data_IF_313780446021
#
_entry.id   IF_313780446021
#
_cell.length_a   1.000
_cell.length_b   1.000
_cell.length_c   1.000
_cell.angle_alpha   90.00
_cell.angle_beta   90.00
_cell.angle_gamma   90.00
#
_symmetry.space_group_name_H-M   'P 1'
#
loop_
_entity.id
_entity.type
_entity.pdbx_description
1 polymer ?
#
# COMPACT_ATOMS: atom_id res chain seq x y z
N UNK A 1 -20.13 46.67 -53.62
CA UNK A 1 -19.95 48.18 -54.23
C UNK A 1 -17.94 48.12 -53.84
N UNK A 2 -17.22 48.16 -54.90
CA UNK A 2 -15.96 48.99 -54.83
C UNK A 2 -14.82 48.67 -53.73
N UNK A 3 -13.79 47.99 -53.79
CA UNK A 3 -12.50 48.37 -54.81
C UNK A 3 -11.33 47.91 -54.51
N UNK A 4 -10.57 46.80 -54.94
CA UNK A 4 -9.14 46.86 -55.00
C UNK A 4 -8.71 47.77 -54.56
N UNK A 5 -7.10 47.48 -53.20
CA UNK A 5 -5.73 47.28 -54.68
C UNK A 5 -4.65 46.55 -54.38
N UNK A 6 -4.30 45.69 -54.70
CA UNK A 6 -2.71 45.60 -54.92
C UNK A 6 -1.57 46.02 -54.85
N UNK A 7 -0.53 46.01 -54.32
CA UNK A 7 0.74 46.73 -54.55
C UNK A 7 2.05 45.94 -54.56
N UNK A 8 2.72 45.31 -55.44
CA UNK A 8 4.37 44.48 -55.15
C UNK A 8 4.96 45.20 -55.40
N UNK A 9 6.36 45.31 -54.57
CA UNK A 9 7.61 45.44 -54.72
C UNK A 9 8.24 44.64 -53.87
N UNK A 10 9.11 43.69 -54.56
CA UNK A 10 11.06 43.61 -55.13
C UNK A 10 11.62 43.79 -54.60
N UNK A 11 12.33 43.03 -54.26
CA UNK A 11 13.84 42.40 -54.04
C UNK A 11 14.85 43.41 -53.84
N UNK A 12 15.52 43.11 -53.09
CA UNK A 12 17.28 43.49 -53.00
C UNK A 12 17.82 42.30 -52.47
N UNK A 13 18.47 41.05 -52.68
CA UNK A 13 19.73 40.66 -51.65
C UNK A 13 20.79 41.17 -51.78
N UNK A 14 21.73 41.26 -50.20
CA UNK A 14 23.40 41.77 -49.95
C UNK A 14 23.46 41.10 -49.14
N UNK A 15 24.52 39.79 -49.91
CA UNK A 15 25.38 38.97 -49.23
C UNK A 15 26.45 39.49 -48.30
N UNK A 16 26.64 39.41 -46.97
CA UNK A 16 27.85 39.86 -46.29
C UNK A 16 28.18 38.94 -45.35
N UNK A 17 28.95 37.58 -45.84
CA UNK A 17 29.56 36.97 -44.45
C UNK A 17 30.95 37.60 -44.08
N UNK A 18 30.51 37.50 -42.55
CA UNK A 18 31.46 37.76 -41.44
C UNK A 18 31.34 36.89 -40.07
N UNK A 19 32.44 36.09 -40.66
CA UNK A 19 32.74 34.68 -39.11
C UNK A 19 32.53 35.19 -37.70
N UNK A 20 32.38 34.95 -36.98
CA UNK A 20 32.11 35.22 -35.21
C UNK A 20 31.93 34.03 -34.85
N UNK A 21 33.07 33.41 -33.77
CA UNK A 21 32.79 32.07 -33.11
C UNK A 21 31.41 32.13 -31.82
N UNK A 22 30.75 31.45 -32.63
CA UNK A 22 29.39 31.54 -31.17
C UNK A 22 29.96 30.43 -30.19
N UNK A 23 30.08 31.29 -28.97
CA UNK A 23 30.31 30.41 -27.27
C UNK A 23 29.25 29.51 -27.56
N UNK A 24 28.44 28.35 -27.33
CA UNK A 24 27.56 27.68 -27.22
C UNK A 24 27.16 28.08 -25.77
N UNK A 25 26.56 28.39 -25.34
CA UNK A 25 26.40 28.33 -23.51
C UNK A 25 25.57 27.43 -23.70
N UNK A 26 25.76 26.45 -23.05
CA UNK A 26 25.09 25.01 -22.59
C UNK A 26 24.20 25.19 -21.70
N UNK A 27 22.86 25.50 -21.76
CA UNK A 27 21.81 25.84 -20.65
C UNK A 27 21.69 24.33 -19.97
N UNK A 28 22.48 24.17 -18.71
CA UNK A 28 21.74 22.26 -18.64
C UNK A 28 20.63 22.87 -18.26
N UNK A 29 19.60 21.71 -18.73
CA UNK A 29 18.49 21.82 -18.04
C UNK A 29 18.60 21.45 -16.21
N UNK A 30 17.93 22.22 -15.67
CA UNK A 30 17.35 22.67 -15.00
C UNK A 30 16.80 20.87 -14.35
N UNK A 31 17.38 19.94 -13.59
CA UNK A 31 17.03 19.14 -12.92
C UNK A 31 16.25 19.47 -12.14
N UNK A 32 14.56 19.50 -12.41
CA UNK A 32 13.16 18.92 -11.26
C UNK A 32 13.73 18.47 -10.28
N UNK A 33 14.28 18.47 -8.91
CA UNK A 33 14.40 17.73 -7.91
C UNK A 33 13.07 17.29 -7.42
N UNK A 34 12.74 16.34 -8.26
CA UNK A 34 11.63 15.60 -7.28
C UNK A 34 11.75 14.96 -6.08
N UNK A 35 12.04 16.08 -5.11
CA UNK A 35 11.70 16.12 -3.75
C UNK A 35 11.25 14.61 -3.23
N UNK A 36 11.68 13.44 -2.87
CA UNK A 36 11.51 12.63 -2.35
C UNK A 36 10.92 11.36 -2.11
N UNK A 37 10.79 10.51 -2.83
CA UNK A 37 10.25 9.12 -2.69
C UNK A 37 11.81 8.52 -2.39
N UNK A 38 12.28 7.89 -1.61
CA UNK A 38 13.33 7.62 -1.02
C UNK A 38 13.19 6.33 -1.61
N UNK A 39 13.73 5.78 -2.62
CA UNK A 39 13.26 4.45 -3.76
C UNK A 39 13.98 2.81 -2.62
N UNK A 40 12.87 2.27 -2.55
CA UNK A 40 13.25 1.05 -1.72
C UNK A 40 13.78 0.61 -2.64
N UNK A 41 15.49 -0.12 -1.99
CA UNK A 41 16.28 -0.78 -2.52
C UNK A 41 16.53 -2.06 -2.29
N UNK A 42 15.82 -2.51 -1.65
CA UNK A 42 16.02 -4.18 -1.17
C UNK A 42 14.71 -4.57 -2.01
N UNK A 43 14.78 -5.99 -2.21
CA UNK A 43 14.07 -6.89 -2.90
C UNK A 43 13.37 -8.12 -1.69
N UNK A 44 13.81 -7.74 -0.52
CA UNK A 44 12.97 -9.03 0.49
C UNK A 44 11.56 -8.75 0.34
N UNK A 45 11.04 -10.17 0.54
CA UNK A 45 9.16 -9.88 0.48
C UNK A 45 9.27 -9.27 2.00
N UNK A 46 7.72 -9.40 1.89
CA UNK A 46 6.85 -9.39 3.08
C UNK A 46 6.56 -10.65 3.47
N UNK A 47 6.08 -12.03 2.57
CA UNK A 47 6.45 -13.40 3.08
C UNK A 47 7.37 -13.65 3.83
N UNK A 48 8.80 -13.62 3.47
CA UNK A 48 9.46 -13.73 4.30
C UNK A 48 9.87 -13.29 5.42
N UNK A 49 9.31 -11.89 5.58
CA UNK A 49 9.61 -11.16 6.78
C UNK A 49 8.25 -12.05 8.00
N UNK A 50 7.25 -12.67 7.50
CA UNK A 50 6.01 -13.04 7.92
C UNK A 50 6.55 -14.45 8.01
N UNK A 51 7.17 -15.77 7.45
CA UNK A 51 7.93 -16.93 7.40
C UNK A 51 9.12 -16.59 8.33
N UNK A 52 9.60 -15.70 8.66
CA UNK A 52 10.89 -15.47 9.21
C UNK A 52 10.40 -15.83 10.85
N UNK A 53 9.70 -15.59 11.68
CA UNK A 53 8.51 -16.33 12.83
C UNK A 53 7.84 -17.50 12.51
N UNK A 54 8.78 -18.60 13.54
CA UNK A 54 8.83 -19.99 13.55
C UNK A 54 7.47 -19.97 14.36
N UNK A 55 6.85 -19.59 15.06
CA UNK A 55 5.42 -19.12 15.61
C UNK A 55 4.45 -20.12 15.60
N UNK A 56 3.93 -20.85 16.51
CA UNK A 56 2.68 -21.90 16.55
C UNK A 56 1.64 -21.41 17.77
N UNK A 57 1.07 -20.68 17.51
CA UNK A 57 -0.11 -19.70 18.17
C UNK A 57 0.83 -20.39 19.64
N UNK A 58 1.48 -19.29 19.88
CA UNK A 58 2.09 -19.22 21.33
C UNK A 58 1.75 -18.54 21.86
N UNK A 59 0.36 -17.53 22.32
CA UNK A 59 -0.10 -16.89 22.85
C UNK A 59 0.40 -15.22 22.75
N UNK A 60 1.43 -15.26 22.28
CA UNK A 60 1.89 -14.16 21.44
C UNK A 60 0.73 -12.86 20.77
N UNK A 61 0.14 -12.56 21.23
CA UNK A 61 -0.99 -11.66 19.96
C UNK A 61 -0.42 -10.36 19.49
N UNK A 62 0.83 -10.40 19.58
CA UNK A 62 1.47 -9.29 18.95
C UNK A 62 2.31 -9.48 17.50
N UNK A 63 2.43 -10.90 17.49
CA UNK A 63 2.93 -11.34 15.99
C UNK A 63 1.60 -11.51 14.80
N UNK A 64 2.29 -12.86 14.05
CA UNK A 64 1.31 -12.66 12.97
C UNK A 64 0.80 -14.06 12.83
N UNK A 65 1.23 -15.19 13.50
CA UNK A 65 1.07 -16.59 13.32
C UNK A 65 -0.77 -17.24 12.28
N UNK A 66 -1.66 -16.06 12.80
CA UNK A 66 -2.76 -16.27 12.31
C UNK A 66 -2.96 -16.01 10.27
N UNK A 67 -2.02 -14.39 10.41
CA UNK A 67 -1.67 -14.27 9.41
C UNK A 67 -0.56 -15.01 8.30
N UNK A 68 -0.12 -15.51 8.68
CA UNK A 68 1.05 -16.64 7.98
C UNK A 68 0.16 -17.68 7.66
N UNK A 69 -0.51 -18.26 8.60
CA UNK A 69 -1.60 -19.35 8.48
C UNK A 69 -2.08 -19.28 7.07
N UNK A 70 -2.75 -18.33 7.55
CA UNK A 70 -4.03 -17.91 6.27
C UNK A 70 -3.32 -17.61 5.08
N UNK A 71 -1.79 -17.04 4.45
CA UNK A 71 -1.19 -16.47 3.60
C UNK A 71 -1.24 -18.22 3.05
N UNK A 72 -0.45 -19.11 3.93
CA UNK A 72 -0.02 -20.48 3.94
C UNK A 72 -1.03 -20.96 3.02
N UNK A 73 -2.29 -21.05 3.51
CA UNK A 73 -3.89 -21.85 3.34
C UNK A 73 -4.34 -21.15 1.81
N UNK A 74 -3.97 -19.94 1.65
CA UNK A 74 -4.82 -19.49 0.11
C UNK A 74 -3.39 -19.96 -1.11
N UNK A 75 -2.22 -19.84 -0.40
CA UNK A 75 -1.33 -20.04 -1.55
C UNK A 75 -1.33 -21.53 -1.67
N UNK A 76 -1.97 -22.87 -0.51
CA UNK A 76 -1.79 -23.66 -0.88
C UNK A 76 -2.69 -24.40 -1.85
N UNK A 77 -4.18 -23.65 -1.53
CA UNK A 77 -5.24 -24.18 -2.41
C UNK A 77 -5.44 -23.32 -3.63
N UNK A 78 -4.87 -22.04 -3.84
CA UNK A 78 -4.83 -21.56 -4.81
C UNK A 78 -3.57 -20.39 -5.02
N UNK A 79 -2.91 -21.13 -5.92
CA UNK A 79 -1.04 -21.80 -5.90
C UNK A 79 -1.29 -20.23 -7.06
N UNK A 80 -2.39 -19.98 -7.82
CA UNK A 80 -2.04 -18.73 -8.91
C UNK A 80 -2.68 -17.45 -7.80
N UNK A 81 -3.22 -18.07 -6.69
CA UNK A 81 -3.87 -16.66 -5.89
C UNK A 81 -2.77 -15.01 -6.19
N UNK A 82 -3.61 -13.84 -6.36
CA UNK A 82 -2.68 -12.69 -6.38
C UNK A 82 -2.07 -12.46 -5.33
N UNK A 83 -2.77 -12.79 -4.21
CA UNK A 83 -1.85 -13.35 -2.57
C UNK A 83 -0.04 -13.46 -2.72
N UNK A 84 0.21 -14.23 -3.79
CA UNK A 84 1.50 -14.63 -4.19
C UNK A 84 2.38 -13.45 -4.31
N UNK A 85 2.08 -12.52 -4.44
CA UNK A 85 2.83 -11.08 -4.88
C UNK A 85 3.27 -10.65 -3.40
N UNK A 86 3.08 -11.31 -2.07
CA UNK A 86 3.60 -10.68 -1.12
C UNK A 86 4.96 -11.62 -1.09
N UNK A 87 5.33 -12.83 -1.87
CA UNK A 87 6.54 -13.55 -2.21
C UNK A 87 7.52 -13.12 -3.06
N UNK A 88 6.95 -11.81 -4.02
CA UNK A 88 7.81 -11.71 -4.86
C UNK A 88 8.51 -10.05 -4.41
N UNK A 89 9.51 -10.16 -3.76
CA UNK A 89 9.97 -8.88 -3.38
C UNK A 89 10.72 -7.86 -3.87
N UNK A 90 10.53 -8.11 -5.74
CA UNK A 90 10.83 -7.29 -6.56
C UNK A 90 9.66 -6.48 -6.96
N UNK A 91 8.20 -6.62 -6.77
CA UNK A 91 7.25 -5.70 -7.12
C UNK A 91 6.94 -4.61 -5.73
N UNK A 92 6.89 -3.90 -6.00
CA UNK A 92 6.39 -2.42 -5.03
C UNK A 92 4.90 -2.85 -4.56
N UNK A 93 4.71 -3.08 -3.10
CA UNK A 93 3.44 -2.55 -2.74
C UNK A 93 3.68 -2.12 -1.28
N UNK A 94 2.58 -1.79 -0.38
CA UNK A 94 2.12 -1.67 1.03
C UNK A 94 1.31 -2.90 1.65
N UNK A 95 1.43 -3.30 2.63
CA UNK A 95 0.50 -3.80 3.04
C UNK A 95 0.35 -3.36 4.63
N UNK A 96 -1.29 -4.11 5.00
CA UNK A 96 -1.64 -3.58 6.29
C UNK A 96 -1.49 -4.90 6.99
N UNK A 97 -0.99 -5.46 7.94
CA UNK A 97 -0.33 -6.59 8.46
C UNK A 97 -1.52 -6.65 9.83
N UNK A 98 -2.38 -7.12 9.84
CA UNK A 98 -3.06 -7.54 11.10
C UNK A 98 -2.44 -8.33 11.77
N UNK A 99 -1.99 -7.71 13.32
CA UNK A 99 -1.52 -9.66 14.04
C UNK A 99 -2.22 -9.98 14.69
N UNK A 100 -1.96 -11.44 15.53
CA UNK A 100 -2.35 -12.07 16.29
C UNK A 100 -4.21 -11.45 16.93
N UNK A 101 -3.61 -10.57 17.68
CA UNK A 101 -4.57 -10.11 18.27
C UNK A 101 -5.59 -9.00 17.63
N UNK A 102 -5.48 -8.94 15.82
CA UNK A 102 -6.61 -7.95 15.33
C UNK A 102 -7.86 -9.19 14.89
N UNK A 103 -6.88 -10.80 14.54
CA UNK A 103 -7.61 -11.74 14.42
C UNK A 103 -9.22 -12.07 14.82
N UNK A 104 -8.14 -12.09 16.66
CA UNK A 104 -8.83 -12.71 17.75
C UNK A 104 -10.13 -12.02 18.08
N UNK A 105 -9.87 -10.40 17.74
CA UNK A 105 -11.07 -9.57 17.97
C UNK A 105 -12.17 -9.54 16.67
N UNK A 106 -11.93 -9.53 15.12
CA UNK A 106 -12.48 -10.38 14.27
C UNK A 106 -13.34 -11.52 14.59
N UNK A 107 -12.53 -12.49 15.01
CA UNK A 107 -13.59 -13.55 15.51
C UNK A 107 -14.77 -13.59 16.79
N UNK A 108 -14.18 -12.60 17.75
CA UNK A 108 -14.93 -11.69 18.75
C UNK A 108 -16.16 -11.12 18.18
N UNK A 109 -16.00 -10.46 17.44
CA UNK A 109 -17.07 -9.49 16.60
C UNK A 109 -18.06 -10.25 16.06
N UNK A 110 -17.80 -10.89 14.94
CA UNK A 110 -18.70 -11.88 14.26
C UNK A 110 -19.46 -13.11 14.96
N UNK A 111 -18.59 -13.81 15.84
CA UNK A 111 -19.15 -14.61 16.52
C UNK A 111 -19.90 -14.00 18.22
N UNK A 112 -20.45 -12.66 18.04
CA UNK A 112 -20.97 -12.20 19.35
C UNK A 112 -20.12 -12.46 20.56
N UNK A 113 -18.89 -13.21 20.43
CA UNK A 113 -18.34 -13.66 21.88
C UNK A 113 -17.93 -12.78 22.56
N UNK A 114 -17.71 -13.39 23.96
CA UNK A 114 -18.19 -12.46 25.00
C UNK A 114 -16.63 -12.25 25.74
N UNK A 115 -15.54 -12.68 24.84
CA UNK A 115 -14.25 -12.87 25.07
C UNK A 115 -13.51 -13.77 23.81
N UNK A 116 -12.51 -13.06 23.87
CA UNK A 116 -11.18 -13.57 23.10
C UNK A 116 -11.03 -14.75 22.31
N UNK A 117 -10.90 -15.58 21.31
CA UNK A 117 -10.62 -16.79 21.66
C UNK A 117 -9.23 -16.89 21.48
N UNK A 118 -8.91 -18.38 21.72
CA UNK A 118 -7.04 -18.34 21.48
C UNK A 118 -6.53 -18.32 20.27
N UNK A 119 -5.70 -17.72 19.37
CA UNK A 119 -4.79 -17.90 18.18
C UNK A 119 -5.66 -18.87 17.57
N UNK A 120 -5.25 -19.92 17.65
CA UNK A 120 -5.71 -21.55 17.34
C UNK A 120 -7.09 -21.68 16.66
N UNK A 121 -7.80 -20.84 17.54
CA UNK A 121 -9.57 -20.76 17.41
C UNK A 121 -10.28 -19.50 16.58
N UNK A 122 -8.92 -18.72 16.65
CA UNK A 122 -9.45 -17.56 15.40
C UNK A 122 -8.83 -18.13 14.28
N UNK A 123 -7.68 -18.74 14.11
CA UNK A 123 -7.60 -18.78 12.74
C UNK A 123 -8.35 -20.26 12.18
N UNK A 124 -9.05 -20.81 12.87
CA UNK A 124 -10.11 -21.91 12.42
C UNK A 124 -11.35 -21.25 12.20
N UNK A 125 -11.89 -20.28 12.67
CA UNK A 125 -12.85 -19.68 12.92
C UNK A 125 -12.79 -18.95 11.40
N UNK A 126 -11.48 -17.97 10.83
CA UNK A 126 -11.26 -17.60 9.94
C UNK A 126 -11.04 -18.25 8.64
N UNK A 127 -10.80 -19.67 8.91
CA UNK A 127 -10.96 -20.26 7.83
C UNK A 127 -11.89 -21.43 7.61
N UNK A 128 -12.79 -20.94 8.44
CA UNK A 128 -14.53 -21.32 8.01
C UNK A 128 -15.10 -20.43 7.89
N UNK A 129 -14.30 -19.06 7.25
CA UNK A 129 -15.14 -18.25 6.15
C UNK A 129 -15.39 -18.94 5.13
N UNK A 130 -14.13 -19.48 4.67
CA UNK A 130 -13.99 -20.13 3.33
C UNK A 130 -12.85 -19.55 2.35
N UNK A 131 -11.88 -20.50 1.77
CA UNK A 131 -11.06 -19.92 1.34
C UNK A 131 -10.95 -18.64 0.44
N UNK A 132 -12.12 -18.50 -0.34
CA UNK A 132 -12.12 -17.46 -1.45
C UNK A 132 -12.51 -16.10 -0.72
N UNK A 133 -13.22 -15.93 0.47
CA UNK A 133 -13.22 -15.20 1.35
C UNK A 133 -12.11 -14.41 2.12
N UNK A 134 -11.34 -15.24 2.40
CA UNK A 134 -10.21 -15.02 3.28
C UNK A 134 -9.17 -14.91 2.28
N UNK A 135 -8.74 -15.20 1.04
CA UNK A 135 -8.26 -14.85 -0.27
C UNK A 135 -8.79 -13.23 -0.16
N UNK A 136 -10.06 -12.93 -0.47
CA UNK A 136 -10.59 -11.47 -0.61
C UNK A 136 -9.93 -10.79 0.46
N UNK A 137 -10.62 -11.06 1.82
CA UNK A 137 -9.62 -10.32 3.08
C UNK A 137 -8.44 -10.17 2.79
N UNK A 138 -6.97 -11.18 2.41
CA UNK A 138 -5.98 -10.49 2.57
C UNK A 138 -5.77 -10.07 1.38
N UNK A 139 -6.11 -9.49 -0.02
CA UNK A 139 -5.82 -8.95 -1.10
C UNK A 139 -6.51 -7.67 -0.59
N UNK A 140 -7.47 -7.26 0.33
CA UNK A 140 -8.03 -5.99 0.59
C UNK A 140 -7.11 -5.79 1.79
N UNK A 141 -6.30 -6.03 2.43
CA UNK A 141 -5.03 -5.29 3.16
C UNK A 141 -3.66 -4.83 2.01
N UNK A 142 -3.78 -5.48 0.82
CA UNK A 142 -2.28 -5.16 0.05
C UNK A 142 -2.94 -4.00 -0.88
N UNK A 143 -1.86 -3.13 -0.72
CA UNK A 143 -2.32 -1.77 -1.68
C UNK A 143 -0.77 -1.88 -2.65
N UNK A 144 -1.15 -2.78 -4.41
CA UNK A 144 -0.12 -2.47 -5.17
C UNK A 144 0.62 -1.45 -5.71
N UNK A 145 1.80 -1.58 -5.92
CA UNK A 145 2.55 -0.36 -6.95
C UNK A 145 2.56 0.81 -6.05
N UNK A 146 3.31 0.97 -4.90
CA UNK A 146 3.62 1.79 -4.15
C UNK A 146 4.17 1.11 -2.63
N UNK A 147 5.12 1.49 -2.25
CA UNK A 147 5.92 1.39 -1.11
C UNK A 147 5.45 2.64 -0.22
N UNK A 148 4.63 2.87 0.42
CA UNK A 148 4.02 3.77 1.51
C UNK A 148 5.02 3.87 2.80
N UNK A 149 6.16 4.62 2.98
CA UNK A 149 6.51 4.59 4.36
C UNK A 149 5.71 5.45 5.12
N UNK A 150 5.92 5.01 6.97
CA UNK A 150 4.90 5.92 7.39
C UNK A 150 5.34 6.97 7.82
N UNK A 151 6.49 7.97 6.78
CA UNK A 151 6.72 9.11 6.77
C UNK A 151 6.16 9.67 5.91
N UNK A 152 5.58 8.94 4.64
CA UNK A 152 4.79 9.46 3.67
C UNK A 152 3.37 9.43 4.24
N UNK A 153 3.08 8.04 4.42
CA UNK A 153 1.84 7.97 5.18
C UNK A 153 1.29 9.29 5.94
N UNK A 154 1.95 9.79 7.14
CA UNK A 154 1.69 10.66 8.13
C UNK A 154 1.53 12.13 7.26
N UNK A 155 1.74 12.23 5.96
CA UNK A 155 1.75 13.62 4.85
C UNK A 155 0.53 13.49 4.13
N UNK A 156 -0.21 12.09 3.97
CA UNK A 156 -1.31 12.10 3.44
C UNK A 156 -2.99 11.74 3.70
N UNK A 157 -3.20 12.48 4.48
CA UNK A 157 -4.14 12.60 5.39
C UNK A 157 -4.94 12.41 4.06
N UNK A 158 -6.47 11.97 4.21
CA UNK A 158 -7.56 11.37 3.39
C UNK A 158 -7.33 10.88 2.29
N UNK A 159 -5.91 10.12 1.93
CA UNK A 159 -5.80 9.54 0.67
C UNK A 159 -6.58 8.61 0.79
N UNK A 160 -6.95 8.25 -0.60
CA UNK A 160 -7.67 7.01 -0.71
C UNK A 160 -6.63 5.76 -1.55
N UNK A 161 -6.30 4.77 -1.11
CA UNK A 161 -5.46 3.46 -1.46
C UNK A 161 -6.50 2.38 -2.49
N UNK A 162 -5.78 2.37 -3.57
CA UNK A 162 -6.67 1.14 -4.11
C UNK A 162 -5.95 0.13 -3.89
N UNK A 163 -6.56 -0.71 -3.32
CA UNK A 163 -6.51 -2.38 -2.78
C UNK A 163 -6.35 -3.48 -3.87
N UNK A 164 -5.24 -4.62 -3.94
CA UNK A 164 -5.28 -5.24 -4.64
C UNK A 164 -6.15 -6.06 -4.95
N UNK A 165 -7.49 -6.21 -3.61
CA UNK A 165 -8.79 -7.04 -4.32
C UNK A 165 -9.76 -5.79 -4.87
N UNK A 166 -9.72 -4.29 -5.44
CA UNK A 166 -10.23 -3.45 -6.41
C UNK A 166 -11.07 -2.59 -5.18
N UNK A 167 -11.20 -2.72 -3.82
CA UNK A 167 -11.85 -1.73 -3.05
C UNK A 167 -10.93 -0.65 -2.98
N UNK A 168 -11.50 0.40 -1.43
CA UNK A 168 -10.34 1.14 -1.31
C UNK A 168 -10.18 1.01 0.14
N UNK A 169 -9.49 2.01 0.52
CA UNK A 169 -9.12 1.89 2.03
C UNK A 169 -8.70 3.43 2.22
N UNK A 170 -9.60 4.06 2.96
CA UNK A 170 -9.43 5.80 3.21
C UNK A 170 -8.18 5.98 4.55
N UNK A 171 -7.02 6.56 4.41
CA UNK A 171 -6.03 7.22 5.66
C UNK A 171 -6.70 7.92 5.81
N UNK A 172 -6.89 8.05 7.34
CA UNK A 172 -6.82 8.73 8.34
C UNK A 172 -5.68 8.93 9.17
N UNK A 173 -5.21 10.60 9.51
CA UNK A 173 -3.86 10.93 10.28
C UNK A 173 -4.59 11.73 11.40
N UNK A 174 -3.90 11.01 12.42
CA UNK A 174 -4.43 12.08 13.64
C UNK A 174 -2.62 12.73 14.44
N UNK A 175 -2.83 13.84 14.16
CA UNK A 175 -1.59 14.58 14.91
C UNK A 175 -2.00 14.79 16.08
N UNK A 176 -2.95 15.15 16.92
CA UNK A 176 -2.83 14.81 18.22
C UNK A 176 -2.28 14.18 19.24
N UNK A 177 -0.92 15.47 20.05
CA UNK A 177 -0.75 14.55 20.56
C UNK A 177 -0.82 13.82 22.16
N UNK A 178 -0.82 12.93 22.66
CA UNK A 178 0.57 12.16 22.57
C UNK A 178 0.53 10.95 21.76
N UNK A 179 -0.57 11.06 20.71
CA UNK A 179 -0.83 9.83 19.85
C UNK A 179 -0.98 10.01 18.33
N UNK A 180 0.41 10.60 18.14
CA UNK A 180 0.61 11.00 16.28
C UNK A 180 0.58 9.78 15.40
N UNK A 181 -0.33 9.21 14.84
CA UNK A 181 -0.55 7.94 13.90
C UNK A 181 -1.29 8.36 13.08
N UNK A 182 -1.96 6.84 12.25
CA UNK A 182 -2.96 6.91 11.27
C UNK A 182 -3.76 5.89 11.51
N UNK A 183 -4.94 5.91 11.02
CA UNK A 183 -6.07 4.96 11.04
C UNK A 183 -6.39 4.67 9.46
N UNK A 184 -7.20 3.89 9.27
CA UNK A 184 -7.88 2.71 8.09
C UNK A 184 -9.22 3.36 8.23
N UNK A 185 -9.56 3.81 7.41
CA UNK A 185 -11.11 3.45 7.15
C UNK A 185 -11.50 2.05 5.74
N UNK A 186 -12.12 1.97 6.20
CA UNK A 186 -12.42 0.44 5.36
C UNK A 186 -13.88 0.55 5.02
N UNK A 187 -14.52 -0.43 4.13
CA UNK A 187 -15.77 -0.37 3.59
C UNK A 187 -16.56 -0.64 4.48
N UNK A 188 -16.06 -1.34 6.08
CA UNK A 188 -17.24 -2.13 6.83
C UNK A 188 -17.13 -0.30 7.82
N UNK A 189 -18.57 0.25 7.79
CA UNK A 189 -18.77 0.96 8.85
C UNK A 189 -19.67 0.12 10.48
N UNK A 190 -19.86 -0.60 10.49
CA UNK A 190 -20.29 -1.37 11.48
C UNK A 190 -19.27 -1.97 12.53
N UNK A 191 -18.06 -1.51 11.95
CA UNK A 191 -16.75 -1.86 13.24
C UNK A 191 -15.96 -0.69 13.59
N UNK A 192 -15.34 -0.91 13.89
CA UNK A 192 -14.04 0.58 14.20
C UNK A 192 -13.03 0.72 13.47
N UNK A 193 -12.50 1.25 13.48
CA UNK A 193 -11.69 1.78 12.09
C UNK A 193 -10.36 1.19 12.52
N UNK A 194 -9.29 0.55 11.50
CA UNK A 194 -8.27 -0.10 12.20
C UNK A 194 -7.02 0.91 12.68
N UNK A 195 -6.39 0.74 13.55
CA UNK A 195 -5.44 1.76 13.85
C UNK A 195 -4.17 1.23 13.45
N UNK A 196 -3.00 2.11 13.17
CA UNK A 196 -1.55 1.00 12.59
C UNK A 196 -0.80 1.32 13.85
N UNK A 197 -0.75 0.36 14.59
CA UNK A 197 0.08 0.20 15.77
C UNK A 197 2.15 -0.38 15.97
N UNK A 198 1.75 -0.58 14.44
CA UNK A 198 3.51 -0.21 14.36
C UNK A 198 3.57 -0.44 12.45
N UNK A 199 5.20 0.51 12.32
CA UNK A 199 5.09 1.09 10.91
C UNK A 199 6.68 0.20 10.49
N UNK A 200 6.77 0.15 8.99
CA UNK A 200 7.37 0.25 8.41
C UNK A 200 8.49 -1.59 8.56
N UNK A 201 7.61 -2.32 8.58
CA UNK A 201 7.89 -3.59 8.02
C UNK A 201 9.17 -3.69 7.23
N UNK A 202 9.94 -4.50 7.24
CA UNK A 202 10.81 -4.63 5.66
C UNK A 202 11.24 -3.34 5.46
N UNK A 203 11.43 -2.26 6.48
CA UNK A 203 11.89 -1.33 6.04
C UNK A 203 13.16 -1.02 4.93
N UNK A 204 13.45 -0.21 4.01
CA UNK A 204 14.22 -0.42 2.73
C UNK A 204 14.06 -1.22 1.78
N UNK A 205 13.06 -2.08 1.60
CA UNK A 205 12.87 -2.61 0.69
C UNK A 205 11.66 -1.97 -0.40
N UNK A 206 11.17 -3.04 -1.13
CA UNK A 206 10.01 -2.39 -2.11
C UNK A 206 8.48 -2.82 -1.39
N UNK A 207 8.69 -3.87 -0.93
CA UNK A 207 7.48 -4.65 -0.04
C UNK A 207 7.62 -3.74 1.39
N UNK A 208 7.04 -2.91 1.76
CA UNK A 208 6.72 -2.16 3.32
C UNK A 208 5.34 -2.93 3.51
N UNK A 209 5.05 -3.47 4.84
CA UNK A 209 4.16 -3.64 6.28
C UNK A 209 4.13 -2.11 6.96
N UNK A 210 2.76 -2.41 7.66
CA UNK A 210 2.19 -1.66 8.81
C UNK A 210 1.34 -2.45 9.45
N UNK A 211 1.81 -2.89 10.82
CA UNK A 211 1.00 -3.49 11.50
C UNK A 211 -0.62 -2.67 12.06
N UNK A 212 -1.53 -3.43 11.63
CA UNK A 212 -2.83 -3.14 12.48
C UNK A 212 -3.87 -3.62 13.44
N UNK A 213 -4.30 -3.15 14.23
CA UNK A 213 -4.98 -3.53 15.20
C UNK A 213 -6.45 -4.61 15.36
N UNK A 214 -6.77 -3.93 13.71
CA UNK A 214 -7.97 -4.30 13.48
C UNK A 214 -7.65 -5.45 12.32
N UNK A 215 -8.76 -6.44 11.92
CA UNK A 215 -8.64 -6.77 10.03
C UNK A 215 -9.70 -5.71 9.55
N UNK A 216 -8.98 -5.43 8.37
CA UNK A 216 -9.76 -4.61 7.23
C UNK A 216 -10.87 -5.59 6.48
N UNK A 217 -11.81 -4.74 6.43
CA UNK A 217 -12.91 -5.83 5.99
C UNK A 217 -13.85 -4.66 4.65
N UNK A 218 -13.16 -5.60 3.72
CA UNK A 218 -14.15 -5.16 2.36
C UNK A 218 -15.75 -5.10 2.15
N UNK A 219 -16.40 -5.69 2.56
CA UNK A 219 -18.08 -6.05 3.33
C UNK A 219 -18.07 -5.92 4.78
N UNK A 220 -19.62 -5.99 5.44
CA UNK A 220 -19.34 -6.65 6.67
C UNK A 220 -19.44 -8.16 6.43
N UNK A 221 -18.60 -8.89 7.31
CA UNK A 221 -18.51 -10.42 7.67
C UNK A 221 -19.50 -10.88 7.93
N UNK A 222 -20.31 -12.19 8.54
CA UNK A 222 -21.22 -12.41 9.07
C UNK A 222 -20.75 -13.00 10.16
#
# INVERSE_FOLDING_TARGET
MRLRRRVLGVATAVTATIGVSSVALMASPASADTTGKAAAKGDKSLASVLLADKGKFDHNSKDFDVLRSAVLAVLKEKPKSPVGVLTKGDTALTAFLPNDHAFRVLVKDITKAHKLPSEKAAFKAVAGLGIDTVETVLLYHVVPGATLSSKAALKSDDAVLKTAQGGTVKLNVSLRYPKVGFHLIDADKSDKNARVIGVDVNKGNKQIGHVVDRVLRPVDLP
#
